data_IF_096851481626
#
_entry.id   IF_096851481626
#
_cell.length_a   1.000
_cell.length_b   1.000
_cell.length_c   1.000
_cell.angle_alpha   90.00
_cell.angle_beta   90.00
_cell.angle_gamma   90.00
#
_symmetry.space_group_name_H-M   'P 1'
#
loop_
_entity.id
_entity.type
_entity.pdbx_description
1 polymer ?
#
# COMPACT_ATOMS: atom_id res chain seq x y z
N UNK A 1 104.29 33.84 30.63
CA UNK A 1 103.63 35.32 29.62
C UNK A 1 102.73 34.30 28.98
N UNK A 2 101.33 34.27 29.61
CA UNK A 2 100.74 34.53 28.80
C UNK A 2 100.43 34.26 27.41
N UNK A 3 99.61 33.82 26.45
CA UNK A 3 98.69 34.18 25.52
C UNK A 3 97.42 33.03 25.48
N UNK A 4 96.82 32.75 26.15
CA UNK A 4 95.66 31.92 25.96
C UNK A 4 94.74 32.64 24.89
N UNK A 5 94.63 32.86 24.04
CA UNK A 5 94.11 33.83 23.36
C UNK A 5 93.07 32.19 22.42
N UNK A 6 92.14 32.21 23.32
CA UNK A 6 90.78 31.27 23.05
C UNK A 6 90.70 31.89 21.72
N UNK A 7 90.47 31.51 20.44
CA UNK A 7 90.05 32.09 18.88
C UNK A 7 88.52 31.91 19.23
N UNK A 8 87.69 32.66 18.93
CA UNK A 8 86.35 32.76 19.03
C UNK A 8 85.66 31.69 17.87
N UNK A 9 86.08 30.41 18.00
CA UNK A 9 86.10 29.43 17.28
C UNK A 9 84.37 29.23 16.23
N UNK A 10 84.82 29.91 15.22
CA UNK A 10 83.49 29.73 14.26
C UNK A 10 83.52 28.03 14.06
N UNK A 11 82.41 27.53 14.78
CA UNK A 11 82.02 25.80 15.01
C UNK A 11 81.43 25.85 13.46
N UNK A 12 82.36 25.27 12.28
CA UNK A 12 81.11 24.75 11.28
C UNK A 12 80.41 23.93 11.45
N UNK A 13 79.43 23.62 10.91
CA UNK A 13 78.35 22.31 10.99
C UNK A 13 79.25 21.89 10.54
N UNK A 14 79.68 20.65 10.70
CA UNK A 14 80.37 18.94 9.45
C UNK A 14 79.13 17.97 9.65
N UNK A 15 79.17 17.19 8.69
CA UNK A 15 78.29 16.34 8.84
C UNK A 15 78.86 15.23 10.21
N UNK A 16 78.13 14.31 10.63
CA UNK A 16 78.49 13.44 11.61
C UNK A 16 80.17 12.65 10.89
N UNK A 17 80.94 12.15 11.86
CA UNK A 17 82.39 11.56 11.66
C UNK A 17 81.88 10.12 10.73
N UNK A 18 80.87 9.77 10.87
CA UNK A 18 80.52 8.46 9.98
C UNK A 18 79.56 8.76 8.90
N UNK A 19 79.16 10.16 8.42
CA UNK A 19 78.79 10.47 7.39
C UNK A 19 77.14 10.62 7.87
N UNK A 20 76.07 10.34 7.30
CA UNK A 20 74.70 10.58 7.21
C UNK A 20 73.82 8.84 7.08
N UNK A 21 72.64 8.28 6.76
CA UNK A 21 72.42 7.32 6.64
C UNK A 21 71.94 7.52 5.25
N UNK A 22 72.35 6.21 4.87
CA UNK A 22 72.17 6.19 3.54
C UNK A 22 70.08 6.14 3.02
N UNK A 23 70.27 6.91 2.50
CA UNK A 23 68.64 7.22 1.83
C UNK A 23 68.30 6.28 0.57
N UNK A 24 67.60 5.67 0.79
CA UNK A 24 66.95 5.34 -0.58
C UNK A 24 65.85 6.39 -1.98
N UNK A 25 67.29 5.99 -2.59
CA UNK A 25 66.71 7.26 -3.61
C UNK A 25 65.89 6.63 -5.08
N UNK A 26 65.82 5.25 -4.62
CA UNK A 26 65.67 4.59 -5.60
C UNK A 26 64.01 4.15 -5.42
N UNK A 27 63.07 4.06 -6.39
CA UNK A 27 61.37 4.02 -6.64
C UNK A 27 61.25 2.46 -6.08
N UNK A 28 60.36 2.40 -4.87
CA UNK A 28 60.21 1.30 -4.38
C UNK A 28 58.65 1.08 -4.95
N UNK A 29 58.20 0.26 -5.41
CA UNK A 29 56.81 0.02 -5.71
C UNK A 29 56.01 -1.15 -4.69
N UNK A 30 55.11 -0.90 -4.14
CA UNK A 30 54.47 -1.67 -3.09
C UNK A 30 53.84 -2.82 -3.70
N UNK A 31 53.73 -4.02 -3.47
CA UNK A 31 52.93 -5.26 -4.11
C UNK A 31 51.70 -5.13 -4.34
N UNK A 32 51.11 -5.22 -5.27
CA UNK A 32 49.65 -5.12 -5.45
C UNK A 32 49.25 -6.64 -5.42
N UNK A 33 47.91 -6.47 -4.84
CA UNK A 33 47.27 -7.34 -3.82
C UNK A 33 46.34 -8.65 -4.73
N UNK A 34 46.22 -7.53 -5.55
CA UNK A 34 45.00 -8.22 -6.95
C UNK A 34 46.51 -8.74 -7.86
N UNK A 35 46.71 -9.53 -8.05
CA UNK A 35 47.70 -9.82 -9.10
C UNK A 35 46.51 -11.20 -9.84
N UNK A 36 46.93 -11.93 -11.05
CA UNK A 36 46.03 -12.39 -11.99
C UNK A 36 45.51 -13.78 -11.13
N UNK A 37 46.40 -14.69 -10.59
CA UNK A 37 46.59 -15.77 -10.11
C UNK A 37 45.17 -15.37 -9.31
N UNK A 38 45.26 -14.32 -8.10
CA UNK A 38 44.21 -14.45 -6.86
C UNK A 38 42.76 -13.90 -7.53
N UNK A 39 42.85 -12.90 -8.54
CA UNK A 39 41.70 -12.92 -9.28
C UNK A 39 41.06 -13.61 -9.98
N UNK A 40 41.41 -14.56 -10.35
CA UNK A 40 40.97 -16.02 -10.82
C UNK A 40 40.55 -16.60 -10.05
N UNK A 41 41.35 -17.12 -8.92
CA UNK A 41 40.37 -17.55 -7.55
C UNK A 41 39.51 -17.38 -7.22
N UNK A 42 39.07 -15.99 -7.04
CA UNK A 42 38.17 -15.68 -6.23
C UNK A 42 37.25 -15.21 -7.42
N UNK A 43 37.39 -15.19 -8.82
CA UNK A 43 36.08 -15.35 -9.59
C UNK A 43 35.65 -17.17 -9.74
N UNK A 44 36.68 -18.04 -9.57
CA UNK A 44 36.51 -19.41 -9.42
C UNK A 44 35.35 -19.73 -7.99
N UNK A 45 36.16 -18.84 -7.00
CA UNK A 45 35.06 -19.13 -5.62
C UNK A 45 33.77 -18.48 -5.87
N UNK A 46 34.11 -17.69 -6.32
CA UNK A 46 32.04 -17.09 -6.13
C UNK A 46 31.42 -17.90 -7.52
N UNK A 47 31.82 -17.87 -8.49
CA UNK A 47 31.50 -19.38 -9.40
C UNK A 47 30.69 -20.50 -8.53
N UNK A 48 31.40 -21.36 -7.70
CA UNK A 48 30.87 -22.56 -6.82
C UNK A 48 29.87 -21.90 -6.06
N UNK A 49 30.61 -21.27 -4.82
CA UNK A 49 29.49 -20.84 -3.85
C UNK A 49 27.93 -19.81 -4.63
N UNK A 50 27.87 -19.30 -5.91
CA UNK A 50 26.76 -19.34 -6.40
C UNK A 50 25.52 -20.19 -6.94
N UNK A 51 26.84 -21.33 -7.74
CA UNK A 51 25.99 -22.43 -8.00
C UNK A 51 25.41 -22.89 -6.75
N UNK A 52 25.79 -23.10 -5.56
CA UNK A 52 25.58 -23.71 -4.15
C UNK A 52 24.07 -23.03 -4.14
N UNK A 53 24.74 -21.83 -3.61
CA UNK A 53 23.40 -20.83 -3.22
C UNK A 53 21.49 -21.38 -3.81
N UNK A 54 22.32 -21.26 -5.31
CA UNK A 54 20.83 -21.43 -6.50
C UNK A 54 20.17 -23.14 -5.76
N UNK A 55 21.19 -23.96 -5.68
CA UNK A 55 20.95 -25.57 -4.92
C UNK A 55 20.48 -25.18 -3.86
N UNK A 56 20.88 -24.63 -2.93
CA UNK A 56 20.16 -24.10 -1.42
C UNK A 56 18.42 -23.43 -1.51
N UNK A 57 18.67 -22.37 -2.43
CA UNK A 57 17.46 -21.63 -2.99
C UNK A 57 16.14 -22.77 -3.26
N UNK A 58 16.69 -23.39 -4.42
CA UNK A 58 15.81 -24.65 -4.90
C UNK A 58 15.26 -25.08 -4.10
N UNK A 59 16.29 -25.84 -3.19
CA UNK A 59 15.58 -26.83 -2.14
C UNK A 59 14.50 -26.05 -0.65
N UNK A 60 14.42 -24.62 -0.97
CA UNK A 60 13.91 -24.03 -0.36
C UNK A 60 12.74 -23.52 -0.50
N UNK A 61 12.54 -23.49 -2.10
CA UNK A 61 11.04 -23.25 -3.02
C UNK A 61 10.69 -24.74 -2.66
N UNK A 62 10.98 -25.72 -2.74
CA UNK A 62 10.77 -27.00 -2.59
C UNK A 62 9.46 -26.87 -1.37
N UNK A 63 10.60 -26.31 -0.18
CA UNK A 63 9.51 -26.38 1.03
C UNK A 63 8.24 -25.72 1.12
N UNK A 64 9.03 -24.27 0.87
CA UNK A 64 7.93 -22.93 0.57
C UNK A 64 6.75 -23.85 0.17
N UNK A 65 6.60 -24.37 -1.41
CA UNK A 65 5.50 -24.60 -1.98
C UNK A 65 4.53 -25.76 -1.24
N UNK A 66 5.18 -26.84 -0.39
CA UNK A 66 4.49 -27.46 -0.07
C UNK A 66 3.39 -26.76 1.14
N UNK A 67 4.03 -25.70 2.43
CA UNK A 67 3.21 -25.01 3.11
C UNK A 67 2.61 -24.62 2.49
N UNK A 68 2.60 -23.75 1.23
CA UNK A 68 1.69 -23.22 0.33
C UNK A 68 0.55 -24.05 0.07
N UNK A 69 1.04 -25.38 -0.47
CA UNK A 69 -0.63 -26.12 -0.33
C UNK A 69 -1.35 -26.44 0.96
N UNK A 70 -0.67 -26.57 1.56
CA UNK A 70 -1.33 -26.49 2.80
C UNK A 70 -2.66 -25.43 3.21
N UNK A 71 -1.67 -24.11 3.23
CA UNK A 71 -2.27 -23.21 3.26
C UNK A 71 -3.76 -22.90 1.80
N UNK A 72 -3.82 -23.42 0.73
CA UNK A 72 -4.37 -23.31 -0.22
C UNK A 72 -5.62 -24.46 -0.08
N UNK A 73 -5.32 -25.51 0.66
CA UNK A 73 -6.08 -26.88 0.94
C UNK A 73 -6.76 -26.33 2.18
N UNK A 74 -6.48 -26.09 3.06
CA UNK A 74 -6.84 -25.04 4.26
C UNK A 74 -8.09 -23.90 3.63
N UNK A 75 -7.78 -23.34 3.06
CA UNK A 75 -8.88 -22.42 2.42
C UNK A 75 -9.57 -23.15 1.45
N UNK A 76 -9.36 -24.21 0.97
CA UNK A 76 -10.48 -24.49 -0.12
C UNK A 76 -11.51 -25.35 0.84
N UNK A 77 -10.93 -25.86 1.80
CA UNK A 77 -11.88 -26.53 2.85
C UNK A 77 -12.63 -25.55 3.66
N UNK A 78 -12.39 -24.29 3.37
CA UNK A 78 -13.44 -23.07 4.10
C UNK A 78 -14.09 -22.46 3.53
N UNK A 79 -13.64 -22.42 2.10
CA UNK A 79 -14.34 -21.39 1.49
C UNK A 79 -15.79 -21.88 1.22
N UNK A 80 -16.45 -23.17 1.22
CA UNK A 80 -18.05 -23.04 1.19
C UNK A 80 -18.59 -22.46 2.18
N UNK A 81 -18.36 -22.69 3.35
CA UNK A 81 -18.65 -22.34 4.39
C UNK A 81 -18.77 -21.10 4.45
N UNK A 82 -17.29 -19.96 3.95
CA UNK A 82 -17.41 -18.25 4.20
C UNK A 82 -18.14 -17.88 2.57
N UNK A 83 -18.19 -18.20 1.75
CA UNK A 83 -19.12 -18.14 0.87
C UNK A 83 -20.70 -18.44 0.92
N UNK A 84 -21.23 -19.33 1.82
CA UNK A 84 -22.16 -19.60 2.32
C UNK A 84 -23.33 -18.58 2.92
N UNK A 85 -22.03 -17.95 3.93
CA UNK A 85 -22.42 -16.66 5.13
C UNK A 85 -22.40 -15.69 4.17
N UNK A 86 -21.63 -15.36 3.49
CA UNK A 86 -21.75 -14.35 2.67
C UNK A 86 -22.83 -13.93 1.74
N UNK A 87 -23.23 -15.26 1.06
CA UNK A 87 -24.21 -15.43 0.25
C UNK A 87 -25.38 -15.32 1.05
N UNK A 88 -25.56 -15.67 2.51
CA UNK A 88 -27.27 -15.66 3.33
C UNK A 88 -27.11 -13.50 3.56
N UNK A 89 -26.10 -13.10 3.78
CA UNK A 89 -25.68 -11.92 3.97
C UNK A 89 -26.34 -11.02 3.15
N UNK A 90 -25.81 -11.32 2.06
CA UNK A 90 -25.94 -10.25 0.81
C UNK A 90 -27.94 -10.74 -0.22
N UNK A 91 -28.19 -11.69 0.66
CA UNK A 91 -29.60 -11.82 0.09
C UNK A 91 -30.71 -11.02 1.23
N UNK A 92 -29.94 -11.22 2.94
CA UNK A 92 -31.05 -10.60 3.33
C UNK A 92 -30.87 -8.90 3.33
N UNK A 93 -29.35 -8.57 2.46
CA UNK A 93 -29.68 -7.03 2.46
C UNK A 93 -30.05 -5.88 1.11
N UNK A 94 -30.37 -7.88 0.37
CA UNK A 94 -30.88 -7.55 -0.99
C UNK A 94 -32.51 -7.05 -1.05
N UNK A 95 -32.78 -8.20 0.08
CA UNK A 95 -34.39 -8.31 0.56
C UNK A 95 -35.00 -6.76 1.24
N UNK A 96 -34.27 -6.23 2.36
CA UNK A 96 -33.96 -4.92 2.77
C UNK A 96 -33.92 -4.07 1.82
N UNK A 97 -33.66 -3.74 1.12
CA UNK A 97 -33.01 -3.12 -0.14
C UNK A 97 -34.74 -3.01 -1.05
N UNK A 98 -35.28 -3.98 -1.41
CA UNK A 98 -36.35 -3.93 -1.75
C UNK A 98 -37.37 -3.84 -1.44
N UNK A 99 -37.00 -3.87 -0.09
CA UNK A 99 -38.25 -3.62 1.00
C UNK A 99 -38.96 -2.44 1.26
N UNK A 100 -37.39 -1.57 1.10
CA UNK A 100 -37.17 -0.24 1.18
C UNK A 100 -37.84 0.67 0.26
N UNK A 101 -37.49 -0.19 -1.27
CA UNK A 101 -37.85 0.26 -2.36
C UNK A 101 -39.41 0.42 -2.41
N UNK A 102 -40.06 -0.80 -2.06
CA UNK A 102 -41.38 -0.68 -1.64
C UNK A 102 -42.09 0.56 -1.16
N UNK A 103 -41.42 0.71 -0.12
CA UNK A 103 -41.82 1.83 0.84
C UNK A 103 -41.86 2.74 0.21
N UNK A 104 -40.57 3.40 -0.50
CA UNK A 104 -40.04 5.05 -0.95
C UNK A 104 -40.76 5.12 -2.47
N UNK A 105 -41.11 4.07 -2.88
CA UNK A 105 -41.99 3.96 -4.53
C UNK A 105 -43.27 3.83 -4.45
N UNK A 106 -43.97 3.69 -3.65
CA UNK A 106 -45.37 2.99 -3.64
C UNK A 106 -46.29 4.71 -3.98
N UNK A 107 -45.81 5.57 -4.06
CA UNK A 107 -46.30 6.78 -5.00
C UNK A 107 -46.51 7.27 -6.35
N UNK A 108 -45.08 6.67 -7.12
CA UNK A 108 -45.15 6.35 -8.07
C UNK A 108 -45.92 5.73 -9.21
N UNK A 109 -47.01 6.45 -9.95
CA UNK A 109 -47.58 6.00 -10.67
C UNK A 109 -46.65 4.54 -11.72
N UNK A 110 -47.16 3.57 -11.95
CA UNK A 110 -46.85 2.32 -12.82
C UNK A 110 -45.69 1.85 -12.49
N UNK A 111 -44.55 2.46 -11.20
CA UNK A 111 -43.36 2.04 -10.53
C UNK A 111 -43.58 0.49 -10.35
N UNK A 112 -42.54 -0.56 -10.67
CA UNK A 112 -42.39 -2.26 -10.38
C UNK A 112 -41.69 -2.55 -9.77
N UNK A 113 -40.71 -2.77 -8.61
CA UNK A 113 -39.77 -2.93 -7.66
C UNK A 113 -38.79 -3.66 -8.47
N UNK A 114 -37.67 -3.42 -8.58
CA UNK A 114 -37.08 -4.39 -9.01
C UNK A 114 -36.43 -4.55 -10.88
N UNK A 115 -37.25 -3.54 -11.27
CA UNK A 115 -37.23 -3.06 -12.88
C UNK A 115 -37.21 -1.46 -12.81
N UNK A 116 -36.34 -0.75 -13.94
CA UNK A 116 -36.68 0.38 -14.48
C UNK A 116 -37.76 0.86 -15.21
N UNK A 117 -38.73 1.23 -14.40
CA UNK A 117 -39.95 1.54 -15.40
C UNK A 117 -40.54 0.71 -15.83
N UNK A 118 -40.36 -0.82 -15.68
CA UNK A 118 -40.93 -1.77 -15.87
C UNK A 118 -40.44 -2.48 -16.54
N UNK A 119 -38.83 -2.21 -16.82
CA UNK A 119 -37.90 -3.05 -18.15
C UNK A 119 -36.58 -3.57 -17.25
N UNK A 120 -36.35 -4.44 -17.45
CA UNK A 120 -35.19 -5.30 -16.47
C UNK A 120 -33.75 -4.08 -16.57
N UNK A 121 -33.02 -3.95 -15.80
CA UNK A 121 -31.89 -3.37 -15.50
C UNK A 121 -31.06 -3.99 -16.55
N UNK A 122 -31.14 -5.32 -16.42
CA UNK A 122 -29.51 -6.04 -17.42
C UNK A 122 -30.53 -6.66 -18.64
N UNK A 123 -29.87 -6.90 -19.80
CA UNK A 123 -30.42 -7.81 -20.76
C UNK A 123 -29.35 -8.99 -20.36
N UNK A 124 -30.35 -9.86 -20.42
CA UNK A 124 -30.07 -11.37 -20.03
C UNK A 124 -30.23 -12.32 -21.12
N UNK A 125 -29.37 -13.19 -21.49
CA UNK A 125 -29.74 -14.38 -22.47
C UNK A 125 -30.18 -15.64 -21.28
N UNK A 126 -32.07 -14.96 -21.20
CA UNK A 126 -32.60 -16.06 -20.13
C UNK A 126 -32.49 -15.72 -18.67
N UNK A 127 -33.16 -16.62 -18.30
CA UNK A 127 -33.32 -16.41 -16.41
C UNK A 127 -32.46 -16.39 -15.70
N UNK A 128 -31.32 -15.83 -15.93
CA UNK A 128 -29.91 -15.62 -15.29
C UNK A 128 -29.60 -14.73 -13.91
N UNK A 129 -29.18 -15.59 -12.88
CA UNK A 129 -28.99 -14.01 -11.66
C UNK A 129 -27.75 -13.40 -12.25
N UNK A 130 -27.93 -12.17 -11.69
CA UNK A 130 -26.68 -10.47 -11.99
C UNK A 130 -26.75 -10.45 -11.01
N UNK A 131 -25.38 -10.60 -10.53
CA UNK A 131 -25.25 -9.61 -9.11
C UNK A 131 -25.34 -8.27 -9.16
N UNK A 132 -25.80 -7.37 -8.43
CA UNK A 132 -25.96 -5.93 -8.61
C UNK A 132 -24.30 -5.21 -8.19
N UNK A 133 -23.66 -4.69 -8.76
CA UNK A 133 -22.43 -3.54 -8.93
C UNK A 133 -22.54 -3.46 -7.73
N UNK A 134 -21.61 -3.10 -7.00
CA UNK A 134 -20.89 -3.14 -5.75
C UNK A 134 -21.53 -1.64 -5.34
N UNK A 135 -21.67 -0.55 -6.11
CA UNK A 135 -22.30 0.81 -6.26
C UNK A 135 -23.56 1.01 -6.20
N UNK A 136 -24.38 0.28 -6.91
CA UNK A 136 -25.98 -0.09 -6.83
C UNK A 136 -26.26 -0.61 -5.83
N UNK A 137 -25.91 -1.79 -5.02
CA UNK A 137 -26.95 -2.88 -3.89
C UNK A 137 -26.39 -2.37 -2.44
N UNK A 138 -24.87 -2.31 -2.60
CA UNK A 138 -24.13 -1.64 -1.08
C UNK A 138 -24.82 -0.32 -0.22
N UNK A 139 -25.03 0.58 -1.56
CA UNK A 139 -25.80 2.19 -1.03
C UNK A 139 -26.79 2.54 -0.52
N UNK A 140 -27.83 1.50 -0.35
CA UNK A 140 -28.88 1.49 0.65
C UNK A 140 -29.08 1.80 2.09
N UNK A 141 -28.28 0.47 2.29
CA UNK A 141 -28.45 0.03 4.10
C UNK A 141 -27.20 -0.32 4.66
N UNK A 142 -25.83 0.04 3.91
CA UNK A 142 -25.09 0.45 4.64
C UNK A 142 -24.13 1.80 4.51
N UNK A 143 -24.15 2.46 5.92
CA UNK A 143 -23.55 3.61 6.07
C UNK A 143 -22.62 4.09 5.05
N UNK A 144 -22.43 4.56 4.10
CA UNK A 144 -21.53 4.70 2.94
C UNK A 144 -20.75 6.18 3.51
N UNK A 145 -21.51 6.81 4.19
CA UNK A 145 -20.92 8.10 5.37
C UNK A 145 -19.97 7.29 6.20
N UNK A 146 -20.50 6.18 6.48
CA UNK A 146 -19.41 5.70 7.81
C UNK A 146 -18.30 4.75 7.34
N UNK A 147 -18.57 4.18 6.18
CA UNK A 147 -17.58 3.45 5.60
C UNK A 147 -16.47 4.29 4.27
N UNK A 148 -17.21 4.88 3.17
CA UNK A 148 -16.32 6.08 3.29
C UNK A 148 -15.62 7.33 4.07
N UNK A 149 -16.17 7.65 4.63
CA UNK A 149 -15.47 8.20 6.02
C UNK A 149 -14.20 7.39 6.61
N UNK A 150 -14.39 6.07 7.13
CA UNK A 150 -13.34 5.10 7.55
C UNK A 150 -12.03 5.14 6.54
N UNK A 151 -12.50 5.18 5.08
CA UNK A 151 -12.20 4.87 3.70
C UNK A 151 -11.32 6.31 3.68
N UNK A 152 -11.42 7.22 3.78
CA UNK A 152 -11.35 8.54 3.69
C UNK A 152 -10.09 8.90 4.91
N UNK A 153 -10.23 8.27 5.86
CA UNK A 153 -9.54 8.48 7.56
C UNK A 153 -8.59 7.25 7.11
N UNK A 154 -8.39 6.66 6.19
CA UNK A 154 -7.04 5.58 6.20
C UNK A 154 -6.50 5.58 4.96
N UNK A 155 -6.86 7.20 3.86
CA UNK A 155 -6.11 8.01 3.12
C UNK A 155 -5.71 9.07 3.41
N UNK A 156 -6.21 9.23 4.87
CA UNK A 156 -5.36 10.52 5.39
C UNK A 156 -5.66 11.51 4.13
N UNK A 157 -6.99 11.82 3.69
CA UNK A 157 -7.22 12.80 2.69
C UNK A 157 -7.87 13.96 3.33
N UNK A 158 -9.05 13.41 4.65
CA UNK A 158 -9.72 14.53 5.53
C UNK A 158 -10.25 14.26 6.66
N UNK A 159 -9.83 14.81 7.67
CA UNK A 159 -10.32 14.50 9.02
C UNK A 159 -11.35 14.78 9.30
N UNK A 160 -12.27 14.29 9.76
CA UNK A 160 -13.62 14.79 10.27
C UNK A 160 -14.09 15.84 11.21
N UNK A 161 -12.72 16.41 11.66
CA UNK A 161 -12.53 17.37 12.75
C UNK A 161 -11.98 18.96 12.32
N UNK A 162 -12.06 19.10 10.86
CA UNK A 162 -11.48 19.94 10.66
C UNK A 162 -12.85 20.77 9.76
N UNK A 163 -14.23 20.02 9.15
CA UNK A 163 -14.78 20.29 8.01
C UNK A 163 -15.84 21.52 8.49
N UNK A 164 -15.62 22.85 8.22
CA UNK A 164 -16.87 23.57 7.99
C UNK A 164 -17.87 23.75 7.94
N UNK A 165 -18.93 24.22 8.23
CA UNK A 165 -20.46 24.25 7.86
C UNK A 165 -20.54 24.59 6.07
N UNK A 166 -20.91 23.90 5.80
CA UNK A 166 -21.17 24.03 4.13
C UNK A 166 -22.05 25.12 3.89
N UNK A 167 -21.61 25.37 2.78
CA UNK A 167 -22.19 27.09 2.45
C UNK A 167 -23.92 26.60 1.36
N UNK A 168 -24.12 25.38 1.72
CA UNK A 168 -25.52 24.58 0.65
C UNK A 168 -26.27 24.20 1.75
N UNK A 169 -25.87 24.36 3.43
CA UNK A 169 -27.25 24.04 4.31
C UNK A 169 -27.80 24.99 4.47
N UNK A 170 -27.53 26.34 4.18
CA UNK A 170 -28.27 27.80 4.03
C UNK A 170 -29.36 27.49 3.18
N UNK A 171 -29.91 26.97 2.25
CA UNK A 171 -30.57 26.70 1.17
C UNK A 171 -31.55 25.61 0.78
N UNK A 172 -30.89 24.53 0.92
CA UNK A 172 -31.55 23.08 1.52
C UNK A 172 -32.73 23.45 2.62
N UNK A 173 -34.35 23.31 2.29
CA UNK A 173 -35.45 23.57 3.10
C UNK A 173 -35.29 22.32 4.20
N UNK A 174 -35.50 22.27 5.88
CA UNK A 174 -35.71 21.80 6.47
C UNK A 174 -36.73 20.26 6.41
N UNK A 175 -37.21 19.98 5.56
CA UNK A 175 -37.76 18.35 5.01
C UNK A 175 -36.68 17.55 5.39
N UNK A 176 -35.78 17.68 4.75
CA UNK A 176 -34.90 16.74 4.65
C UNK A 176 -34.12 16.28 6.01
N UNK A 177 -34.29 17.97 7.15
CA UNK A 177 -33.68 18.12 8.14
C UNK A 177 -34.67 17.36 9.13
N UNK A 178 -35.88 17.43 9.24
CA UNK A 178 -37.00 16.93 10.18
C UNK A 178 -37.03 14.98 10.17
N UNK A 179 -36.82 15.05 8.45
CA UNK A 179 -36.75 13.47 8.12
C UNK A 179 -35.52 12.95 8.77
N UNK A 180 -34.54 13.41 9.43
CA UNK A 180 -33.00 13.45 9.66
C UNK A 180 -33.25 13.51 11.30
N UNK A 181 -34.03 14.15 12.10
CA UNK A 181 -34.18 14.47 13.37
C UNK A 181 -34.88 13.14 13.56
N UNK A 182 -36.03 13.00 13.20
CA UNK A 182 -37.08 11.70 13.19
C UNK A 182 -36.34 10.29 13.63
N UNK A 183 -35.15 10.20 12.88
CA UNK A 183 -34.42 8.84 12.75
C UNK A 183 -33.27 9.29 13.62
N UNK A 184 -32.92 10.13 14.28
CA UNK A 184 -31.78 9.88 15.35
C UNK A 184 -30.15 10.32 14.44
N UNK A 185 -30.17 10.72 13.07
CA UNK A 185 -28.98 11.07 12.48
C UNK A 185 -28.53 12.59 12.72
N UNK A 186 -26.97 12.84 13.64
CA UNK A 186 -26.91 13.70 13.73
C UNK A 186 -26.23 14.42 12.23
N UNK A 187 -25.73 13.84 11.45
CA UNK A 187 -24.53 14.34 10.43
C UNK A 187 -24.90 13.53 9.19
N UNK A 188 -26.00 14.36 7.93
CA UNK A 188 -25.98 13.90 6.89
C UNK A 188 -25.98 15.79 5.91
N UNK A 189 -24.83 15.31 4.99
CA UNK A 189 -24.60 16.38 3.76
C UNK A 189 -25.03 15.90 2.55
N UNK A 190 -26.44 16.45 1.79
CA UNK A 190 -26.58 16.38 0.73
C UNK A 190 -25.64 16.73 -0.61
N UNK A 191 -24.80 16.34 -1.36
CA UNK A 191 -24.50 16.90 -2.47
C UNK A 191 -24.70 17.34 -3.55
N UNK A 192 -25.08 18.72 -4.04
CA UNK A 192 -25.94 18.98 -4.75
C UNK A 192 -25.90 18.90 -6.49
N UNK A 193 -24.20 18.71 -6.70
CA UNK A 193 -23.60 19.23 -8.12
C UNK A 193 -23.54 17.42 -8.62
N UNK A 194 -24.03 16.31 -8.21
CA UNK A 194 -23.86 15.09 -8.85
C UNK A 194 -24.99 14.99 -9.64
N UNK A 195 -25.21 15.44 -10.94
CA UNK A 195 -26.30 15.17 -12.05
C UNK A 195 -25.96 14.07 -12.96
N UNK A 196 -24.31 14.01 -12.99
CA UNK A 196 -23.71 12.23 -13.86
C UNK A 196 -24.39 11.28 -13.29
N UNK A 197 -24.35 10.92 -12.22
CA UNK A 197 -24.81 9.29 -11.49
C UNK A 197 -26.68 9.08 -11.77
N UNK A 198 -27.22 9.82 -12.88
CA UNK A 198 -28.53 9.83 -13.09
C UNK A 198 -28.67 9.52 -14.83
N UNK A 199 -27.60 9.17 -15.32
CA UNK A 199 -27.54 8.79 -16.56
C UNK A 199 -26.83 8.19 -16.84
N UNK A 200 -26.27 6.79 -16.29
CA UNK A 200 -25.64 5.80 -17.14
C UNK A 200 -25.40 4.50 -16.35
#
# INVERSE_FOLDING_TARGET
MDDSAKTSGFRQEMPPSGGYQKFNWARTFPKVFWRRKRITYFFKFNFVTNLFIIYLNYLLRFLLRTEKFEDIDIKNAMEPFLKAERDREWLKLLKKNRDLENEVMKDVPGWKTGTWYGEPVYFTLGDKWWDPGQYVSIFYFLKISETRRRAGDFLWRHRSDYDAPLFWDKWIPDIGAKFRDSLGFENFQVNPFNWRTMFW
#
